data_IF_551823462086
#
_entry.id   IF_551823462086
#
_cell.length_a   1.000
_cell.length_b   1.000
_cell.length_c   1.000
_cell.angle_alpha   90.00
_cell.angle_beta   90.00
_cell.angle_gamma   90.00
#
_symmetry.space_group_name_H-M   'P 1'
#
loop_
_entity.id
_entity.type
_entity.pdbx_description
1 polymer ?
#
# COMPACT_ATOMS: atom_id res chain seq x y z
N UNK A 1 -7.35 -20.27 9.82
CA UNK A 1 -6.80 -19.11 9.20
C UNK A 1 -6.02 -18.68 10.58
N UNK A 2 -4.38 -18.18 10.69
CA UNK A 2 -3.49 -17.83 10.80
C UNK A 2 -3.89 -16.25 10.85
N UNK A 3 -3.49 -15.36 11.71
CA UNK A 3 -3.47 -13.81 11.31
C UNK A 3 -1.78 -13.91 10.71
N UNK A 4 -1.60 -13.61 9.57
CA UNK A 4 -0.32 -13.39 8.96
C UNK A 4 0.65 -12.78 10.08
N UNK A 5 1.86 -13.16 10.46
CA UNK A 5 2.70 -13.34 11.33
C UNK A 5 3.14 -12.07 11.53
N UNK A 6 3.34 -11.01 9.75
CA UNK A 6 3.92 -9.80 9.89
C UNK A 6 3.22 -8.57 10.89
N UNK A 7 2.73 -9.15 11.30
CA UNK A 7 1.40 -7.68 11.80
C UNK A 7 1.93 -7.59 13.56
N UNK A 8 2.39 -8.69 14.01
CA UNK A 8 2.69 -8.86 15.52
C UNK A 8 3.98 -8.43 15.69
N UNK A 9 5.27 -8.91 15.14
CA UNK A 9 6.51 -8.00 15.06
C UNK A 9 6.89 -6.59 14.65
N UNK A 10 6.05 -6.14 13.69
CA UNK A 10 5.78 -4.59 13.83
C UNK A 10 5.36 -3.43 14.86
N UNK A 11 4.50 -3.98 15.51
CA UNK A 11 3.96 -3.28 16.69
C UNK A 11 5.32 -3.04 17.96
N UNK A 12 5.89 -3.66 18.11
CA UNK A 12 6.79 -3.57 18.91
C UNK A 12 8.11 -2.73 18.60
N UNK A 13 8.26 -2.60 17.18
CA UNK A 13 9.20 -1.77 16.27
C UNK A 13 8.69 -0.15 16.94
N UNK A 14 7.98 -0.06 16.47
CA UNK A 14 7.27 1.43 16.12
C UNK A 14 7.08 2.32 17.57
N UNK A 15 6.98 1.53 18.49
CA UNK A 15 7.06 2.17 20.06
C UNK A 15 8.21 3.45 20.49
N UNK A 16 9.42 2.95 19.77
CA UNK A 16 10.61 3.33 20.00
C UNK A 16 11.03 4.33 19.18
N UNK A 17 10.17 4.84 18.20
CA UNK A 17 10.57 5.67 17.45
C UNK A 17 9.34 6.83 16.86
N UNK A 18 8.94 6.76 17.95
CA UNK A 18 7.53 8.15 17.65
C UNK A 18 7.12 8.00 16.24
N UNK A 19 7.31 6.91 16.08
CA UNK A 19 6.04 6.95 14.46
C UNK A 19 4.87 7.06 14.68
N UNK A 20 3.78 7.83 14.17
CA UNK A 20 2.21 7.53 14.37
C UNK A 20 1.80 6.47 13.61
N UNK A 21 1.52 5.33 14.29
CA UNK A 21 1.36 4.03 13.78
C UNK A 21 -0.39 4.23 13.49
N UNK A 22 -1.01 4.13 12.23
CA UNK A 22 -2.24 3.95 12.12
C UNK A 22 -2.99 2.40 12.64
N UNK A 23 -3.74 2.53 13.26
CA UNK A 23 -4.35 0.83 13.85
C UNK A 23 -5.32 0.75 13.11
N UNK A 24 -4.95 -0.01 11.88
CA UNK A 24 -5.80 -0.72 10.79
C UNK A 24 -6.53 -1.74 11.65
N UNK A 25 -8.00 -1.96 11.74
CA UNK A 25 -8.44 -3.58 11.94
C UNK A 25 -7.93 -4.58 11.01
N UNK A 26 -7.69 -5.50 11.89
CA UNK A 26 -8.13 -7.07 11.11
C UNK A 26 -8.44 -7.09 9.99
N UNK A 27 -8.14 -7.70 8.89
CA UNK A 27 -9.38 -7.80 7.54
C UNK A 27 -9.83 -6.34 7.34
N UNK A 28 -9.68 -5.45 6.95
CA UNK A 28 -9.62 -3.89 6.70
C UNK A 28 -8.49 -3.47 5.28
N UNK A 29 -8.38 -4.16 4.18
CA UNK A 29 -7.25 -4.00 3.36
C UNK A 29 -7.66 -2.61 2.44
N UNK A 30 -9.13 -2.17 2.62
CA UNK A 30 -9.34 -0.84 1.91
C UNK A 30 -8.99 0.28 2.37
N UNK A 31 -8.54 0.20 3.66
CA UNK A 31 -8.21 1.31 4.35
C UNK A 31 -6.45 1.45 4.63
N UNK A 32 -5.72 0.82 3.71
CA UNK A 32 -4.35 0.58 3.41
C UNK A 32 -4.20 1.23 2.50
N UNK A 33 -3.18 2.60 2.26
CA UNK A 33 -2.90 3.83 0.85
C UNK A 33 -2.33 3.00 -0.03
N UNK A 34 -1.58 1.88 0.16
CA UNK A 34 -0.52 0.90 -0.75
C UNK A 34 -1.82 0.14 -1.80
N UNK A 35 -3.10 -0.04 -1.01
CA UNK A 35 -3.72 -1.17 -2.01
C UNK A 35 -4.48 -0.14 -3.21
N UNK A 36 -4.14 1.13 -3.33
CA UNK A 36 -4.54 1.81 -4.46
C UNK A 36 -3.41 1.50 -4.88
N UNK A 37 -1.79 1.85 -5.03
CA UNK A 37 -0.78 1.90 -5.53
C UNK A 37 -0.73 0.58 -6.19
N UNK A 38 -0.46 -0.76 -5.42
CA UNK A 38 -0.77 -2.48 -5.98
C UNK A 38 -1.99 -2.22 -6.81
N UNK A 39 -3.07 -1.83 -7.13
CA UNK A 39 -3.87 -1.81 -7.77
C UNK A 39 -3.90 -1.23 -9.13
N UNK A 40 -3.09 -0.41 -8.90
CA UNK A 40 -2.48 0.10 -10.53
C UNK A 40 -1.29 -0.22 -10.66
N UNK A 41 -0.73 -0.66 -10.37
CA UNK A 41 0.49 -1.92 -10.34
C UNK A 41 0.31 -2.98 -11.40
N UNK A 42 -1.02 -3.93 -10.50
CA UNK A 42 -1.64 -4.92 -11.04
C UNK A 42 -2.34 -4.53 -12.66
N UNK A 43 -2.72 -3.89 -12.70
CA UNK A 43 -3.34 -3.54 -14.06
C UNK A 43 -2.28 -2.74 -14.98
N UNK A 44 -1.14 -2.03 -14.54
CA UNK A 44 -0.28 -2.05 -15.55
C UNK A 44 0.69 -2.92 -15.97
N UNK A 45 0.98 -4.04 -15.37
CA UNK A 45 1.49 -4.96 -15.85
C UNK A 45 0.46 -6.14 -16.59
N UNK A 46 -0.79 -6.08 -16.15
CA UNK A 46 -1.75 -6.82 -16.92
C UNK A 46 -1.96 -6.27 -18.41
N UNK A 47 -2.05 -4.75 -18.65
CA UNK A 47 -2.32 -4.20 -19.70
C UNK A 47 -1.40 -3.60 -20.33
N UNK A 48 -0.65 -3.37 -19.81
CA UNK A 48 1.11 -2.75 -20.84
C UNK A 48 1.75 -3.80 -20.75
N UNK A 49 2.57 -3.96 -19.61
CA UNK A 49 3.33 -5.02 -19.72
C UNK A 49 3.51 -6.06 -20.56
N UNK A 50 2.39 -6.81 -19.73
CA UNK A 50 2.15 -8.20 -20.30
C UNK A 50 2.81 -9.32 -20.31
N UNK A 51 3.90 -9.63 -19.40
CA UNK A 51 5.17 -9.92 -19.18
C UNK A 51 5.53 -11.47 -18.76
N UNK A 52 5.99 -12.56 -19.98
CA UNK A 52 6.01 -13.48 -20.66
C UNK A 52 7.17 -14.45 -19.86
N UNK A 53 8.39 -13.53 -18.74
CA UNK A 53 9.22 -13.87 -18.24
C UNK A 53 9.61 -13.27 -17.23
N UNK A 54 10.45 -13.36 -16.25
CA UNK A 54 10.50 -12.91 -15.14
C UNK A 54 11.31 -11.58 -14.98
N UNK A 55 12.11 -11.42 -15.77
CA UNK A 55 12.91 -10.36 -16.12
C UNK A 55 12.01 -9.61 -16.57
N UNK A 56 11.32 -9.34 -17.85
CA UNK A 56 10.03 -8.58 -18.23
C UNK A 56 9.08 -7.98 -17.20
N UNK A 57 8.79 -9.19 -15.77
CA UNK A 57 8.16 -8.78 -14.90
C UNK A 57 8.62 -7.87 -13.77
N UNK A 58 9.72 -8.16 -13.49
CA UNK A 58 11.28 -7.06 -12.90
C UNK A 58 11.08 -5.93 -13.29
N UNK A 59 11.60 -5.46 -14.37
CA UNK A 59 11.58 -4.33 -15.24
C UNK A 59 10.32 -3.38 -15.05
N UNK A 60 9.12 -4.67 -15.49
CA UNK A 60 7.97 -3.66 -15.26
C UNK A 60 7.90 -2.99 -14.27
N UNK A 61 8.09 -3.79 -12.66
CA UNK A 61 7.86 -3.49 -11.86
C UNK A 61 8.57 -1.52 -11.47
N UNK A 62 9.61 -1.86 -11.73
CA UNK A 62 10.97 -0.98 -11.74
C UNK A 62 10.49 0.19 -12.97
N UNK A 63 9.95 0.16 -13.64
CA UNK A 63 9.28 1.20 -14.80
C UNK A 63 8.20 1.82 -14.37
N UNK A 64 6.77 0.90 -13.88
CA UNK A 64 6.03 1.37 -13.07
C UNK A 64 6.50 2.75 -11.88
N UNK A 65 7.30 1.94 -10.97
CA UNK A 65 7.66 3.15 -10.07
C UNK A 65 8.38 4.39 -10.31
N UNK A 66 9.36 4.65 -11.45
CA UNK A 66 9.41 5.93 -12.03
C UNK A 66 8.84 6.51 -12.37
N UNK A 67 7.21 5.91 -12.63
CA UNK A 67 6.12 7.08 -12.73
C UNK A 67 5.34 7.37 -11.54
N UNK A 68 5.56 6.76 -10.46
CA UNK A 68 4.91 6.93 -9.25
C UNK A 68 5.55 8.51 -8.20
N UNK A 69 4.89 9.47 -9.22
CA UNK A 69 5.67 11.01 -8.16
C UNK A 69 5.00 11.06 -6.99
N UNK A 70 5.49 12.54 -6.38
CA UNK A 70 5.02 12.78 -4.99
C UNK A 70 3.82 13.27 -5.27
N UNK A 71 2.79 13.72 -6.15
CA UNK A 71 1.39 14.36 -6.37
C UNK A 71 0.76 12.49 -6.34
N UNK A 72 1.00 11.55 -6.99
CA UNK A 72 0.65 10.28 -6.59
C UNK A 72 -0.02 9.81 -5.21
N UNK A 73 1.15 9.96 -4.25
CA UNK A 73 1.48 9.66 -3.16
C UNK A 73 0.31 10.31 -2.07
N UNK A 74 0.38 11.20 -2.79
CA UNK A 74 -0.37 13.02 -2.08
C UNK A 74 -1.97 12.41 -2.55
N UNK A 75 -2.37 12.35 -3.25
CA UNK A 75 -3.55 11.93 -3.67
C UNK A 75 -4.28 10.85 -2.72
N UNK A 76 -3.19 9.48 -2.92
CA UNK A 76 -3.61 8.10 -2.01
C UNK A 76 -3.82 8.73 -0.39
N UNK A 77 -2.77 9.68 0.11
CA UNK A 77 -2.84 9.93 1.54
C UNK A 77 -4.68 10.71 1.99
N UNK A 78 -4.71 11.58 0.68
CA UNK A 78 -5.90 12.36 0.59
C UNK A 78 -7.05 11.90 0.80
N UNK A 79 -7.14 10.43 -0.07
CA UNK A 79 -8.07 9.63 -0.40
C UNK A 79 -8.53 8.80 1.06
N UNK A 80 -7.68 8.47 1.39
CA UNK A 80 -7.71 7.63 3.03
C UNK A 80 -8.45 8.51 3.80
N UNK A 81 -7.86 10.28 4.08
CA UNK A 81 -8.73 11.14 5.15
C UNK A 81 -10.66 10.94 4.66
N UNK A 82 -10.64 10.56 3.54
CA UNK A 82 -11.76 10.56 3.19
C UNK A 82 -12.82 8.96 3.33
N UNK A 83 -11.89 8.33 2.95
CA UNK A 83 -12.50 6.47 3.62
C UNK A 83 -12.68 6.42 5.28
N UNK A 84 -11.30 7.27 5.83
CA UNK A 84 -10.83 6.73 7.40
C UNK A 84 -12.61 6.88 7.78
N UNK A 85 -13.42 6.12 8.37
CA UNK A 85 -14.16 7.55 9.24
C UNK A 85 -14.35 7.90 10.33
N UNK A 86 -14.82 9.21 10.53
CA UNK A 86 -14.95 9.91 11.03
C UNK A 86 -14.49 9.09 12.90
N UNK A 87 -14.37 8.20 13.00
CA UNK A 87 -14.44 7.50 14.72
C UNK A 87 -13.01 7.16 15.02
N UNK A 88 -12.76 7.44 13.94
CA UNK A 88 -10.91 6.60 14.19
C UNK A 88 -10.05 8.30 14.31
N UNK A 89 -10.76 9.31 14.49
CA UNK A 89 -10.04 10.50 14.83
C UNK A 89 -10.19 10.60 16.50
N UNK A 90 -9.61 10.21 16.85
CA UNK A 90 -8.92 10.46 18.40
C UNK A 90 -8.33 12.05 18.77
#
# INVERSE_FOLDING_TARGET
MTPNTCAKEWGHGSRKNNTNWLHTPPESPDINPIENLWHELKEYLRQDVKPKTKQEFVLGIIEFWETVDINKCRKYIGHLRTVIPKSFKS
#
